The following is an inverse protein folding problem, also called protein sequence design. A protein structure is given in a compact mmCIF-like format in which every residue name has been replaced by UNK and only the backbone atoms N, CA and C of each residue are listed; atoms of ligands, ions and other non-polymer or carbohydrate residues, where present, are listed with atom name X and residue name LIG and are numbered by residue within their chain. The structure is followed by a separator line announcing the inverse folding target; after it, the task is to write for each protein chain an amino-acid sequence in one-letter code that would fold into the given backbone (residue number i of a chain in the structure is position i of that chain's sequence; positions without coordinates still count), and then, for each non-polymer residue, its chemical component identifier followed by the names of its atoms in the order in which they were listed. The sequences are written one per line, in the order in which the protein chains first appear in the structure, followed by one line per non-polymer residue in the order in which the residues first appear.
data_IF_083777858633
#
_entry.id   IF_083777858633
#
_cell.length_a   1.000
_cell.length_b   1.000
_cell.length_c   1.000
_cell.angle_alpha   90.00
_cell.angle_beta   90.00
_cell.angle_gamma   90.00
#
_symmetry.space_group_name_H-M   'P 1'
#
loop_
_entity.id
_entity.type
_entity.pdbx_description
1 polymer ?
#
# COMPACT_ATOMS: atom_id res chain seq x y z
N UNK A 1 -29.55 -15.01 15.42
CA UNK A 1 -29.14 -13.62 15.49
C UNK A 1 -27.47 -13.92 15.81
N UNK A 2 -26.90 -15.33 16.07
CA UNK A 2 -25.20 -16.01 15.63
C UNK A 2 -25.11 -16.22 14.06
N UNK A 3 -25.50 -16.59 13.69
CA UNK A 3 -25.49 -17.15 12.57
C UNK A 3 -24.98 -15.55 11.37
N UNK A 4 -25.49 -14.35 11.41
CA UNK A 4 -25.37 -13.07 10.94
C UNK A 4 -23.81 -12.70 11.28
N UNK A 5 -23.15 -12.83 12.78
CA UNK A 5 -22.28 -12.53 13.44
C UNK A 5 -20.86 -13.06 12.49
N UNK A 6 -21.48 -14.80 12.39
CA UNK A 6 -20.21 -15.13 11.84
C UNK A 6 -19.69 -14.59 10.58
N UNK A 7 -20.97 -14.33 9.61
CA UNK A 7 -20.82 -14.09 8.49
C UNK A 7 -19.96 -12.50 8.50
N UNK A 8 -19.97 -11.98 9.06
CA UNK A 8 -19.34 -10.44 9.21
C UNK A 8 -18.52 -10.58 9.60
N UNK A 9 -17.47 -11.47 10.53
CA UNK A 9 -16.37 -11.73 11.02
C UNK A 9 -15.59 -12.41 9.90
N UNK A 10 -16.22 -13.59 9.42
CA UNK A 10 -15.86 -13.75 7.68
C UNK A 10 -15.35 -13.00 6.69
N UNK A 11 -16.32 -11.74 6.56
CA UNK A 11 -15.63 -11.23 5.81
C UNK A 11 -15.26 -10.34 5.91
N UNK A 12 -15.04 -9.72 7.36
CA UNK A 12 -13.93 -8.95 7.27
C UNK A 12 -12.73 -9.09 7.74
N UNK A 13 -12.34 -10.53 7.78
CA UNK A 13 -11.10 -11.70 7.82
C UNK A 13 -10.71 -11.42 6.21
N UNK A 14 -11.69 -12.00 5.11
CA UNK A 14 -11.43 -12.14 3.81
C UNK A 14 -10.52 -10.38 3.31
N UNK A 15 -11.28 -9.60 4.04
CA UNK A 15 -11.03 -7.58 3.74
C UNK A 15 -9.66 -7.82 4.15
N UNK A 16 -9.35 -8.05 5.34
CA UNK A 16 -7.94 -8.26 6.15
C UNK A 16 -6.86 -8.99 5.15
N UNK A 17 -7.63 -9.95 4.93
CA UNK A 17 -5.84 -10.87 3.63
C UNK A 17 -5.87 -10.20 2.60
N UNK A 18 -6.81 -9.90 1.89
CA UNK A 18 -7.04 -9.09 0.48
C UNK A 18 -6.33 -7.75 0.83
N UNK A 19 -6.17 -7.36 1.67
CA UNK A 19 -5.24 -5.75 2.03
C UNK A 19 -4.04 -5.94 2.43
N UNK A 20 -4.09 -6.84 3.15
CA UNK A 20 -2.66 -7.13 3.01
C UNK A 20 -2.00 -7.57 2.81
N UNK A 21 -2.35 -8.64 1.11
CA UNK A 21 -2.03 -8.68 0.40
C UNK A 21 -1.45 -7.95 -0.59
N UNK A 22 -2.50 -6.99 -1.03
CA UNK A 22 -1.98 -5.86 -1.91
C UNK A 22 -1.01 -4.91 -0.78
N UNK A 23 -1.28 -4.88 -0.12
CA UNK A 23 -0.19 -4.11 0.89
C UNK A 23 1.10 -5.07 0.66
N UNK A 24 1.51 -5.96 0.73
CA UNK A 24 2.52 -6.28 0.31
C UNK A 24 3.18 -6.54 -0.49
N UNK A 25 2.20 -6.65 -2.10
CA UNK A 25 2.66 -6.54 -3.23
C UNK A 25 3.20 -4.81 -3.63
N UNK A 26 2.49 -3.62 -3.28
CA UNK A 26 2.95 -2.49 -3.18
C UNK A 26 4.07 -2.37 -2.21
N UNK A 27 4.46 -3.06 -0.92
CA UNK A 27 5.19 -2.62 -0.53
C UNK A 27 6.67 -3.47 -1.38
N UNK A 28 6.44 -4.52 -1.81
CA UNK A 28 7.66 -5.48 -2.67
C UNK A 28 7.81 -4.24 -4.24
N UNK A 29 6.76 -3.95 -4.63
CA UNK A 29 6.94 -3.39 -6.02
C UNK A 29 8.01 -1.59 -5.56
N UNK A 30 7.43 -1.11 -4.37
CA UNK A 30 8.65 -0.14 -3.67
C UNK A 30 9.84 0.00 -3.53
N UNK A 31 10.23 -1.29 -2.92
CA UNK A 31 11.82 -1.77 -2.96
C UNK A 31 12.44 -2.59 -4.15
N UNK A 32 11.39 -2.79 -4.88
CA UNK A 32 11.99 -3.05 -6.61
C UNK A 32 12.25 -1.51 -7.00
N UNK A 33 11.47 -0.12 -6.63
CA UNK A 33 11.77 0.87 -7.72
C UNK A 33 13.03 1.34 -6.79
N UNK A 34 13.31 1.34 -5.72
CA UNK A 34 14.48 1.95 -4.65
C UNK A 34 15.83 0.64 -5.41
N UNK A 35 15.82 -0.58 -5.61
CA UNK A 35 16.22 -1.35 -6.03
C UNK A 35 17.44 -1.06 -7.08
N UNK A 36 16.27 -0.79 -8.32
CA UNK A 36 16.71 -0.22 -9.89
C UNK A 36 17.19 0.98 -9.59
N UNK A 37 17.01 1.70 -8.87
CA UNK A 37 17.48 3.15 -9.01
C UNK A 37 19.10 3.08 -8.47
N UNK A 38 19.24 2.46 -7.34
CA UNK A 38 20.48 1.78 -6.79
C UNK A 38 21.56 1.23 -7.58
N UNK A 39 21.00 -0.03 -8.21
CA UNK A 39 21.18 -0.86 -9.39
C UNK A 39 21.75 -0.05 -10.53
N UNK A 40 21.16 0.97 -11.02
CA UNK A 40 21.26 1.71 -12.10
C UNK A 40 20.76 0.79 -13.39
N UNK A 41 19.78 -0.18 -13.13
CA UNK A 41 18.96 -0.81 -13.79
C UNK A 41 17.44 -0.33 -13.79
N UNK A 42 17.59 0.63 -14.67
CA UNK A 42 16.18 1.19 -14.43
C UNK A 42 15.46 0.47 -15.79
N UNK A 43 14.32 0.11 -15.51
CA UNK A 43 13.78 -0.78 -17.18
C UNK A 43 12.20 -0.17 -16.77
N UNK A 44 11.49 -0.77 -18.26
CA UNK A 44 9.62 -0.84 -18.37
C UNK A 44 9.42 -1.23 -16.92
N UNK A 45 9.75 -2.29 -16.29
CA UNK A 45 8.68 -2.37 -14.98
C UNK A 45 9.04 -1.49 -13.73
N UNK A 46 10.42 -1.16 -13.78
CA UNK A 46 10.56 0.45 -13.03
C UNK A 46 9.27 1.14 -12.80
N UNK A 47 8.92 1.83 -14.08
CA UNK A 47 7.85 2.71 -14.58
C UNK A 47 6.63 2.06 -14.43
N UNK A 48 6.37 1.15 -14.72
CA UNK A 48 5.20 0.32 -14.66
C UNK A 48 4.88 0.49 -13.19
N UNK A 49 6.03 0.41 -12.50
CA UNK A 49 5.70 -0.08 -10.62
C UNK A 49 5.34 1.40 -10.29
N UNK A 50 6.05 2.52 -10.66
CA UNK A 50 6.07 3.84 -10.34
C UNK A 50 4.41 4.45 -10.95
N UNK A 51 4.10 4.15 -11.99
CA UNK A 51 2.63 4.63 -12.38
C UNK A 51 1.56 3.73 -11.45
N UNK A 52 1.69 2.18 -10.77
CA UNK A 52 1.06 1.93 -9.73
C UNK A 52 0.85 1.92 -8.62
N UNK A 53 1.74 2.90 -8.00
CA UNK A 53 2.43 3.43 -6.38
C UNK A 53 1.47 4.93 -7.38
N UNK A 54 1.62 5.45 -7.93
CA UNK A 54 0.55 7.20 -8.33
C UNK A 54 -0.95 6.52 -8.44
N UNK A 55 -1.33 5.41 -9.16
CA UNK A 55 -2.38 5.66 -9.61
C UNK A 55 -3.39 4.73 -8.17
N UNK A 56 -2.63 4.29 -7.22
CA UNK A 56 -3.01 4.18 -5.83
C UNK A 56 -2.84 5.18 -4.93
N UNK A 57 -1.93 6.27 -5.25
CA UNK A 57 -1.87 7.28 -4.12
C UNK A 57 -2.98 8.22 -4.48
N UNK A 58 -3.81 8.54 -6.00
CA UNK A 58 -4.56 8.92 -6.37
C UNK A 58 -5.95 8.13 -6.30
N UNK A 59 -6.02 6.99 -5.62
CA UNK A 59 -7.68 6.67 -5.22
C UNK A 59 -7.04 7.04 -3.95
N UNK A 60 -6.68 6.94 -3.40
CA UNK A 60 -6.37 7.36 -1.66
C UNK A 60 -6.62 8.85 -1.41
N UNK A 61 -6.39 9.71 -2.24
CA UNK A 61 -6.69 11.12 -1.98
C UNK A 61 -8.03 11.14 -2.86
N UNK A 62 -8.36 10.70 -3.72
CA UNK A 62 -10.22 10.39 -3.78
C UNK A 62 -10.86 10.02 -2.59
N UNK A 63 -10.19 9.40 -1.90
CA UNK A 63 -10.89 8.68 -0.73
C UNK A 63 -10.43 9.37 0.39
N UNK A 64 -9.97 10.74 0.48
CA UNK A 64 -9.63 11.55 1.71
C UNK A 64 -8.25 10.75 2.66
N UNK A 65 -7.73 10.29 1.59
CA UNK A 65 -6.09 9.14 2.20
C UNK A 65 -6.60 8.15 2.66
N UNK A 66 -7.51 7.67 2.55
CA UNK A 66 -8.28 6.15 3.35
C UNK A 66 -8.47 5.08 2.12
N UNK A 67 -8.22 3.80 2.48
CA UNK A 67 -8.28 3.01 0.96
C UNK A 67 -9.22 2.74 1.03
N UNK A 68 -10.26 2.42 -0.11
CA UNK A 68 -11.91 1.67 0.19
C UNK A 68 -12.16 0.26 0.51
N UNK A 69 -11.22 -0.54 1.14
CA UNK A 69 -11.26 -1.26 1.56
C UNK A 69 -11.28 -1.25 3.05
N UNK A 70 -10.73 -0.46 3.78
CA UNK A 70 -10.55 0.36 4.60
C UNK A 70 -12.45 1.16 4.94
N UNK A 71 -12.89 1.54 4.13
CA UNK A 71 -14.27 2.10 4.00
C UNK A 71 -15.38 1.01 4.19
N UNK A 72 -15.11 0.07 3.64
CA UNK A 72 -15.89 -1.16 3.31
C UNK A 72 -16.05 -1.99 4.65
N UNK A 73 -14.26 -2.16 5.55
CA UNK A 73 -14.56 -2.81 6.58
C UNK A 73 -15.25 -2.27 7.83
N UNK A 74 -14.70 -0.92 7.33
CA UNK A 74 -15.38 -0.02 8.81
C UNK A 74 -16.85 -0.59 8.76
N UNK A 75 -17.85 -1.14 7.63
CA UNK A 75 -19.48 -1.51 7.44
C UNK A 75 -19.63 -2.81 8.43
N UNK A 76 -18.50 -3.36 8.75
CA UNK A 76 -18.45 -4.73 9.38
C UNK A 76 -17.74 -5.02 10.33
N UNK A 77 -17.12 -3.64 11.28
CA UNK A 77 -16.39 -3.55 12.45
C UNK A 77 -16.63 -2.18 13.00
N UNK A 78 -16.82 -1.85 14.24
CA UNK A 78 -16.40 -0.98 15.30
C UNK A 78 -15.12 -0.07 15.72
N UNK A 79 -14.59 -1.19 15.33
CA UNK A 79 -12.80 -0.91 16.01
C UNK A 79 -12.12 0.33 15.55
N UNK A 80 -11.44 0.97 16.71
CA UNK A 80 -10.87 1.92 16.72
C UNK A 80 -9.21 1.90 16.33
N UNK A 81 -8.88 0.77 16.27
CA UNK A 81 -7.31 0.15 15.92
C UNK A 81 -6.81 0.53 14.69
N UNK A 82 -5.99 1.12 14.20
CA UNK A 82 -5.22 1.65 13.14
C UNK A 82 -5.14 0.31 12.29
N UNK A 83 -4.94 -0.66 12.64
CA UNK A 83 -5.10 -1.93 11.50
C UNK A 83 -6.17 -3.26 12.22
N UNK A 84 -7.17 -2.40 12.10
CA UNK A 84 -8.67 -3.29 11.96
C UNK A 84 -8.76 -4.02 11.02
N UNK A 85 -8.08 -3.35 9.64
CA UNK A 85 -8.54 -3.97 8.73
C UNK A 85 -7.41 -4.43 8.28
N UNK A 86 -5.91 -4.56 8.02
CA UNK A 86 -5.14 -4.96 8.22
C UNK A 86 -4.11 -6.21 9.16
N UNK A 87 -3.77 -6.96 8.54
CA UNK A 87 -2.55 -7.88 9.21
C UNK A 87 -1.42 -7.19 9.68
N UNK A 88 -1.24 -6.30 10.22
CA UNK A 88 -0.41 -5.37 10.38
C UNK A 88 -0.14 -5.33 12.01
N UNK A 89 1.11 -4.98 12.85
CA UNK A 89 1.03 -3.88 14.16
C UNK A 89 0.89 -3.04 13.71
N UNK A 90 -0.14 -2.25 15.09
CA UNK A 90 -0.19 -1.81 14.95
C UNK A 90 0.50 0.22 14.80
N UNK A 91 1.32 -0.22 15.21
CA UNK A 91 2.56 0.84 14.36
C UNK A 91 3.00 1.09 13.65
N UNK A 92 3.05 -0.03 13.12
CA UNK A 92 3.42 0.11 11.74
C UNK A 92 2.07 0.13 10.54
N UNK A 93 0.44 0.24 10.89
CA UNK A 93 -0.27 0.51 10.65
C UNK A 93 -0.77 1.63 10.24
N UNK A 94 0.09 2.43 11.53
CA UNK A 94 0.08 3.72 12.08
C UNK A 94 0.84 4.66 10.78
N UNK A 95 2.04 4.13 10.56
CA UNK A 95 2.76 4.72 9.98
C UNK A 95 3.38 4.49 8.72
N UNK A 96 2.79 3.61 8.02
CA UNK A 96 2.73 2.32 6.82
C UNK A 96 2.89 3.78 5.59
N UNK A 97 2.24 4.61 5.60
CA UNK A 97 1.95 5.90 5.04
C UNK A 97 3.07 6.84 4.58
N UNK A 98 3.42 7.02 5.81
CA UNK A 98 4.94 7.87 5.68
C UNK A 98 5.85 7.18 5.30
N UNK A 99 6.46 6.03 6.16
CA UNK A 99 7.08 5.31 5.58
C UNK A 99 7.28 4.67 4.07
N UNK A 100 6.18 4.19 3.84
CA UNK A 100 6.38 3.62 2.64
C UNK A 100 6.25 4.99 1.11
N UNK A 101 5.46 5.92 1.61
CA UNK A 101 6.05 7.54 0.61
C UNK A 101 7.32 7.65 0.76
N UNK A 102 7.83 7.87 1.83
CA UNK A 102 9.61 8.12 2.08
C UNK A 102 10.37 7.14 1.38
N UNK A 103 10.24 6.08 1.44
CA UNK A 103 11.20 5.17 0.67
C UNK A 103 10.84 5.46 -0.99
N UNK A 104 9.68 5.32 -1.36
CA UNK A 104 8.90 5.82 -2.63
C UNK A 104 9.30 6.79 -3.79
N UNK A 105 9.95 8.28 -2.82
CA UNK A 105 10.58 9.28 -2.53
C UNK A 105 12.20 8.71 -3.25
N UNK A 106 12.14 8.41 -2.59
CA UNK A 106 13.56 8.16 -1.99
C UNK A 106 14.06 7.12 -3.86
N UNK A 107 13.54 6.11 -4.15
CA UNK A 107 13.69 5.49 -4.89
C UNK A 107 13.49 6.13 -6.02
N UNK A 108 12.31 6.90 -6.17
CA UNK A 108 11.84 7.78 -7.65
C UNK A 108 13.39 8.84 -7.56
N UNK A 109 13.89 9.64 -6.55
CA UNK A 109 14.52 10.35 -6.84
C UNK A 109 16.12 10.03 -7.43
N UNK A 110 15.98 9.03 -7.13
CA UNK A 110 17.47 7.88 -7.33
C UNK A 110 17.19 7.34 -9.15
N UNK A 111 15.75 6.76 -9.43
CA UNK A 111 15.91 6.34 -10.25
C UNK A 111 16.00 7.72 -11.41
N UNK A 112 15.25 9.06 -11.42
CA UNK A 112 15.30 9.98 -11.53
C UNK A 112 16.58 10.46 -11.87
N UNK A 113 17.58 10.51 -11.06
CA UNK A 113 18.79 11.04 -11.43
C UNK A 113 19.82 9.64 -12.28
N UNK A 114 19.15 9.01 -12.01
CA UNK A 114 20.17 7.58 -13.15
C UNK A 114 19.72 7.87 -14.32
N UNK A 115 18.47 8.12 -14.90
CA UNK A 115 17.83 8.82 -16.03
C UNK A 115 18.60 10.05 -16.63
N UNK A 116 18.88 10.67 -15.46
CA UNK A 116 19.86 12.01 -16.23
C UNK A 116 21.20 11.66 -16.30
N UNK A 117 22.21 11.09 -15.42
CA UNK A 117 23.22 10.61 -15.60
C UNK A 117 23.48 9.47 -16.67
N UNK A 118 22.60 8.81 -17.24
CA UNK A 118 23.05 7.95 -18.57
C UNK A 118 22.57 8.58 -19.49
N UNK A 119 21.99 10.02 -20.30
CA UNK A 119 21.84 10.16 -21.46
C UNK A 119 22.94 11.37 -21.73
#
# INVERSE_FOLDING_TARGET
MSYERMNQSDKLLAIKLIHTIIWAFFVFVIFYILYSGITNRVNTFTWIGIGLIIGEGFVLLVFKMFCPLTLLARKYSDSQKENFDIFLPNWLAKHNKIIFTTVFIVGLILVVTRVFQNK
#
